data_IF_282024438360
#
_entry.id   IF_282024438360
#
_cell.length_a   1.000
_cell.length_b   1.000
_cell.length_c   1.000
_cell.angle_alpha   90.00
_cell.angle_beta   90.00
_cell.angle_gamma   90.00
#
_symmetry.space_group_name_H-M   'P 1'
#
loop_
_entity.id
_entity.type
_entity.pdbx_description
1 polymer ?
#
# COMPACT_ATOMS: atom_id res chain seq x y z
N UNK A 1 35.64 -23.46 37.15
CA UNK A 1 35.58 -22.76 37.63
C UNK A 1 34.19 -21.63 36.96
N UNK A 2 32.96 -21.66 37.06
CA UNK A 2 32.05 -21.19 36.45
C UNK A 2 31.94 -19.37 36.63
N UNK A 3 32.58 -18.78 36.02
CA UNK A 3 32.33 -17.01 36.25
C UNK A 3 30.81 -16.22 36.69
N UNK A 4 30.57 -16.87 37.45
CA UNK A 4 29.42 -15.43 37.85
C UNK A 4 29.36 -14.22 37.63
N UNK A 5 28.32 -13.71 36.36
CA UNK A 5 28.10 -12.16 36.43
C UNK A 5 26.98 -11.72 37.34
N UNK A 6 27.52 -10.49 37.76
CA UNK A 6 26.79 -9.56 38.17
C UNK A 6 25.41 -8.86 37.63
N UNK A 7 23.99 -8.86 37.56
CA UNK A 7 23.04 -7.85 36.80
C UNK A 7 23.02 -6.25 37.55
N UNK A 8 23.88 -5.32 37.63
CA UNK A 8 23.59 -4.22 38.21
C UNK A 8 22.20 -3.61 38.26
N UNK A 9 21.23 -4.04 38.97
CA UNK A 9 19.93 -2.75 38.84
C UNK A 9 20.23 -2.03 39.96
N UNK A 10 20.00 -0.47 40.02
CA UNK A 10 20.27 -0.12 41.08
C UNK A 10 19.58 -0.36 42.23
N UNK A 11 20.49 -1.09 43.47
CA UNK A 11 19.97 -1.59 44.50
C UNK A 11 19.29 -3.29 44.76
N UNK A 12 19.70 -4.01 43.65
CA UNK A 12 19.31 -5.21 43.86
C UNK A 12 20.33 -6.68 42.92
N UNK A 13 21.34 -7.10 44.00
CA UNK A 13 22.27 -7.97 43.10
C UNK A 13 21.89 -9.14 43.13
N UNK A 14 21.09 -9.69 42.18
CA UNK A 14 20.48 -11.35 41.89
C UNK A 14 22.23 -11.47 40.93
N UNK A 15 22.18 -12.98 41.09
CA UNK A 15 22.88 -13.50 40.91
C UNK A 15 22.53 -14.85 39.78
N UNK A 16 22.03 -14.60 38.08
CA UNK A 16 21.30 -15.21 37.40
C UNK A 16 21.94 -16.04 36.37
N UNK A 17 21.93 -17.28 36.42
CA UNK A 17 22.56 -18.25 35.42
C UNK A 17 22.31 -17.67 34.11
N UNK A 18 21.42 -17.31 34.14
CA UNK A 18 20.55 -17.28 32.53
C UNK A 18 21.61 -16.51 31.31
N UNK A 19 22.27 -17.20 30.46
CA UNK A 19 23.19 -16.54 29.62
C UNK A 19 22.87 -15.52 28.97
N UNK A 20 21.15 -15.09 28.59
CA UNK A 20 20.66 -14.04 27.80
C UNK A 20 20.54 -13.02 28.89
N UNK A 21 21.05 -12.90 30.09
CA UNK A 21 20.89 -11.91 30.99
C UNK A 21 22.59 -11.29 31.08
N UNK A 22 23.72 -11.86 30.46
CA UNK A 22 24.78 -11.44 30.98
C UNK A 22 25.04 -10.33 30.15
N UNK A 23 25.09 -8.83 30.74
CA UNK A 23 25.73 -7.93 30.40
C UNK A 23 27.20 -7.93 30.21
N UNK A 24 27.47 -7.02 29.23
CA UNK A 24 29.12 -6.81 29.01
C UNK A 24 29.85 -6.30 30.76
N UNK A 25 31.17 -6.70 30.58
CA UNK A 25 32.24 -6.02 31.16
C UNK A 25 31.42 -4.68 31.40
N UNK A 26 31.52 -3.79 32.14
CA UNK A 26 31.68 -2.18 31.89
C UNK A 26 33.14 -2.06 31.24
N UNK A 27 32.92 -1.07 30.33
CA UNK A 27 33.95 -0.11 29.88
C UNK A 27 34.34 -1.15 28.51
N UNK A 28 33.95 -2.84 28.45
CA UNK A 28 33.97 -3.39 27.09
C UNK A 28 33.00 -3.27 26.33
N UNK A 29 32.98 -3.26 24.68
CA UNK A 29 31.36 -3.51 24.13
C UNK A 29 31.10 -4.75 24.15
N UNK A 30 29.83 -5.31 23.84
CA UNK A 30 29.50 -6.50 24.00
C UNK A 30 29.79 -7.14 22.99
N UNK A 31 30.05 -8.50 23.12
CA UNK A 31 31.22 -9.59 22.33
C UNK A 31 29.77 -10.09 21.52
N UNK A 32 29.80 -10.00 20.52
CA UNK A 32 28.53 -10.58 19.95
C UNK A 32 29.67 -11.92 19.17
N UNK A 33 29.18 -13.26 19.51
CA UNK A 33 30.49 -14.07 18.97
C UNK A 33 29.96 -14.69 17.70
N UNK A 34 30.51 -13.77 16.68
CA UNK A 34 30.90 -14.27 15.09
C UNK A 34 32.77 -14.17 15.42
N UNK A 35 33.30 -14.80 14.56
CA UNK A 35 34.47 -14.74 14.23
C UNK A 35 34.54 -13.70 13.18
N UNK A 36 35.79 -12.87 13.88
CA UNK A 36 36.60 -11.75 12.83
C UNK A 36 37.73 -11.96 12.01
N UNK A 37 37.46 -12.12 10.86
CA UNK A 37 38.58 -12.18 9.94
C UNK A 37 40.01 -11.16 11.26
N UNK A 38 41.54 -11.45 10.32
CA UNK A 38 42.29 -11.44 10.79
C UNK A 38 42.85 -9.88 10.71
N UNK A 39 44.05 -9.49 11.74
CA UNK A 39 44.20 -8.37 12.30
C UNK A 39 44.19 -7.29 10.64
N UNK A 40 44.64 -7.84 9.67
CA UNK A 40 45.20 -7.40 8.19
C UNK A 40 43.80 -6.82 7.99
N UNK A 41 42.72 -7.05 7.90
CA UNK A 41 41.26 -7.30 7.55
C UNK A 41 40.86 -5.46 7.90
N UNK A 42 40.87 -5.02 6.66
CA UNK A 42 40.18 -3.45 6.84
C UNK A 42 38.91 -3.56 6.78
N UNK A 43 38.08 -3.29 7.55
CA UNK A 43 36.52 -2.81 7.64
C UNK A 43 35.86 -1.56 7.00
N UNK A 44 34.70 -1.57 6.37
CA UNK A 44 34.26 -0.75 5.31
C UNK A 44 34.59 -0.93 3.73
N UNK A 45 33.34 0.19 3.39
CA UNK A 45 33.60 -0.11 1.68
C UNK A 45 34.58 0.85 1.26
N UNK A 46 35.79 0.16 0.61
CA UNK A 46 36.61 0.81 -0.26
C UNK A 46 35.91 1.67 -1.25
N UNK A 47 36.45 3.07 -1.26
CA UNK A 47 35.95 4.06 -1.76
C UNK A 47 36.78 3.90 -3.31
N UNK A 48 35.97 3.39 -3.99
CA UNK A 48 36.53 3.41 -5.80
C UNK A 48 36.77 4.54 -6.60
N UNK A 49 36.94 6.05 -5.35
CA UNK A 49 36.83 7.17 -6.21
C UNK A 49 38.51 7.24 -7.00
N UNK A 50 39.40 6.94 -6.16
CA UNK A 50 40.86 7.07 -5.91
C UNK A 50 41.81 5.77 -6.66
N UNK A 51 41.02 4.79 -7.13
CA UNK A 51 41.39 3.04 -7.48
C UNK A 51 41.23 3.20 -9.05
N UNK A 52 40.36 3.71 -9.45
CA UNK A 52 39.79 3.05 -11.10
C UNK A 52 40.84 4.36 -12.03
N UNK A 53 40.12 5.56 -11.84
CA UNK A 53 40.48 6.55 -12.49
C UNK A 53 42.05 6.36 -12.97
N UNK A 54 42.96 6.12 -11.97
CA UNK A 54 44.32 6.65 -12.72
C UNK A 54 44.50 5.42 -13.28
N UNK A 55 44.34 4.15 -12.99
CA UNK A 55 44.20 2.79 -13.86
C UNK A 55 44.04 2.83 -15.27
N UNK A 56 43.12 3.51 -15.65
CA UNK A 56 42.62 3.36 -16.96
C UNK A 56 42.53 4.73 -17.72
N UNK A 57 43.41 5.85 -17.09
CA UNK A 57 44.35 7.21 -17.59
C UNK A 57 43.24 8.00 -17.59
N UNK A 58 41.99 7.85 -16.96
CA UNK A 58 41.21 9.50 -16.37
C UNK A 58 41.84 10.56 -15.71
N UNK A 59 42.42 11.69 -16.13
CA UNK A 59 43.35 12.33 -15.38
C UNK A 59 42.69 13.63 -15.85
N UNK A 60 41.66 13.92 -16.70
CA UNK A 60 40.85 15.41 -16.56
C UNK A 60 39.19 15.19 -16.16
N UNK A 61 38.62 16.29 -15.47
CA UNK A 61 37.61 15.80 -15.77
C UNK A 61 36.70 15.77 -16.69
N UNK A 62 36.87 16.34 -17.86
CA UNK A 62 36.43 15.93 -19.54
C UNK A 62 36.93 14.17 -19.64
N UNK A 63 37.58 13.65 -19.43
CA UNK A 63 38.15 12.23 -19.63
C UNK A 63 36.71 11.54 -18.80
N UNK A 64 36.26 11.84 -17.62
CA UNK A 64 35.18 11.51 -16.74
C UNK A 64 34.05 11.49 -17.61
N UNK A 65 33.66 12.59 -17.77
CA UNK A 65 32.79 13.03 -18.76
C UNK A 65 31.93 12.05 -19.98
N UNK A 66 33.28 11.80 -20.54
CA UNK A 66 33.39 11.17 -21.82
C UNK A 66 32.98 9.56 -21.63
N UNK A 67 33.43 9.20 -20.61
CA UNK A 67 34.33 7.18 -20.16
C UNK A 67 32.32 7.28 -19.45
N UNK A 68 31.64 8.41 -18.49
CA UNK A 68 30.42 8.02 -18.24
C UNK A 68 29.09 7.87 -19.37
N UNK A 69 29.53 8.54 -20.27
CA UNK A 69 28.64 9.14 -21.44
C UNK A 69 28.65 7.13 -22.07
N UNK A 70 29.62 6.93 -22.83
CA UNK A 70 30.23 5.92 -23.34
C UNK A 70 29.73 4.33 -22.31
N UNK A 71 30.10 4.41 -20.87
CA UNK A 71 30.30 3.14 -20.22
C UNK A 71 28.87 3.66 -19.45
N UNK A 72 27.38 2.68 -19.09
CA UNK A 72 26.41 2.81 -19.05
C UNK A 72 26.48 2.63 -17.45
N UNK A 73 28.07 2.56 -16.81
CA UNK A 73 28.42 2.41 -15.22
C UNK A 73 27.26 3.43 -14.61
N UNK A 74 26.88 4.38 -14.80
CA UNK A 74 25.88 5.62 -13.64
C UNK A 74 24.53 6.13 -13.80
N UNK A 75 24.10 5.92 -15.29
CA UNK A 75 22.82 5.62 -15.39
C UNK A 75 21.88 5.15 -14.21
N UNK A 76 21.59 5.72 -13.47
CA UNK A 76 19.93 4.96 -12.75
C UNK A 76 19.03 4.29 -13.95
N UNK A 77 19.26 2.82 -14.29
CA UNK A 77 18.14 2.00 -14.64
C UNK A 77 16.99 3.01 -14.49
N UNK A 78 16.63 4.07 -14.87
CA UNK A 78 15.53 4.27 -15.06
C UNK A 78 14.38 3.44 -15.72
N UNK A 79 13.58 2.69 -14.89
CA UNK A 79 12.89 1.78 -15.33
C UNK A 79 11.82 2.75 -15.78
N UNK A 80 12.19 3.30 -16.96
CA UNK A 80 10.97 3.73 -18.37
C UNK A 80 10.81 2.92 -18.79
N UNK A 81 9.42 2.55 -18.20
CA UNK A 81 7.95 1.47 -18.61
C UNK A 81 8.37 0.98 -20.17
N UNK A 82 9.07 0.00 -20.79
CA UNK A 82 9.66 -0.09 -22.23
C UNK A 82 8.11 -0.70 -23.47
N UNK A 83 7.33 0.22 -22.64
CA UNK A 83 5.98 -0.31 -23.34
C UNK A 83 6.17 0.61 -24.45
N UNK A 84 6.76 0.19 -25.67
CA UNK A 84 6.79 0.58 -27.16
C UNK A 84 7.17 2.10 -27.26
N UNK A 85 8.04 2.08 -27.10
CA UNK A 85 8.55 3.69 -27.90
C UNK A 85 8.30 3.36 -29.60
N UNK A 86 7.64 4.14 -30.03
CA UNK A 86 7.13 3.88 -31.11
C UNK A 86 7.73 4.95 -31.60
N UNK A 87 8.91 4.56 -32.59
CA UNK A 87 9.86 5.69 -33.09
C UNK A 87 8.73 6.80 -34.32
N UNK A 88 8.30 7.80 -33.72
CA UNK A 88 7.40 8.89 -34.44
C UNK A 88 8.55 9.36 -34.97
N UNK A 89 8.63 9.93 -36.61
CA UNK A 89 8.94 10.79 -37.65
C UNK A 89 9.54 12.04 -36.59
N UNK A 90 10.11 13.16 -37.09
CA UNK A 90 10.60 14.27 -36.49
C UNK A 90 9.33 15.23 -36.38
N UNK A 91 8.49 14.99 -37.45
CA UNK A 91 7.22 15.89 -38.13
C UNK A 91 5.95 15.67 -37.14
N UNK A 92 5.86 14.87 -36.36
CA UNK A 92 4.81 14.27 -35.70
C UNK A 92 4.48 15.59 -34.53
N UNK A 93 3.05 15.86 -34.67
CA UNK A 93 2.44 16.74 -34.12
C UNK A 93 1.69 16.11 -32.33
N UNK A 94 2.63 16.28 -31.57
CA UNK A 94 1.74 15.24 -30.26
C UNK A 94 0.50 15.96 -29.93
N UNK A 95 -0.84 15.36 -29.34
CA UNK A 95 -1.78 15.80 -28.97
C UNK A 95 -2.84 15.01 -30.13
N UNK A 96 -3.90 15.05 -29.21
CA UNK A 96 -5.31 14.59 -29.82
C UNK A 96 -5.76 15.77 -30.99
N UNK A 97 -6.16 15.45 -32.55
CA UNK A 97 -6.02 16.30 -33.76
C UNK A 97 -7.72 16.78 -33.01
N UNK A 98 -7.67 18.25 -33.31
CA UNK A 98 -9.60 18.34 -33.50
C UNK A 98 -9.98 17.70 -34.56
N UNK A 99 -10.80 16.66 -34.40
CA UNK A 99 -11.59 16.00 -35.16
C UNK A 99 -12.95 16.74 -36.17
N UNK A 100 -12.72 17.79 -37.04
CA UNK A 100 -14.05 18.04 -37.22
C UNK A 100 -15.31 17.29 -36.97
N UNK A 101 -16.28 18.15 -36.29
CA UNK A 101 -17.62 17.15 -36.05
C UNK A 101 -18.49 16.80 -36.94
N UNK A 102 -18.20 15.56 -37.81
CA UNK A 102 -19.26 14.88 -38.65
C UNK A 102 -20.76 16.43 -38.18
N UNK A 103 -21.14 17.17 -39.47
CA UNK A 103 -22.37 17.21 -39.22
C UNK A 103 -23.46 16.11 -38.88
N UNK A 104 -23.95 16.56 -37.67
CA UNK A 104 -25.10 15.86 -37.01
C UNK A 104 -26.08 15.87 -37.44
N UNK A 105 -26.56 16.18 -38.93
CA UNK A 105 -27.74 16.01 -39.78
C UNK A 105 -27.51 14.75 -40.73
N UNK A 106 -25.94 14.04 -40.88
CA UNK A 106 -26.00 13.07 -41.70
C UNK A 106 -26.28 11.84 -40.95
N UNK A 107 -26.24 11.54 -40.16
CA UNK A 107 -26.47 10.54 -38.45
C UNK A 107 -27.86 10.86 -38.76
N UNK A 108 -29.08 11.49 -38.41
CA UNK A 108 -30.63 11.27 -38.38
C UNK A 108 -31.31 10.85 -39.32
N UNK A 109 -30.52 10.97 -40.62
CA UNK A 109 -31.32 10.33 -41.97
C UNK A 109 -30.96 9.23 -42.27
N UNK A 110 -29.58 8.21 -42.40
CA UNK A 110 -28.83 7.21 -42.17
C UNK A 110 -29.18 5.95 -41.30
N UNK A 111 -29.48 6.68 -40.20
CA UNK A 111 -29.65 5.57 -38.92
C UNK A 111 -31.00 5.84 -38.51
N UNK A 112 -31.70 6.10 -38.80
CA UNK A 112 -33.46 5.50 -38.27
C UNK A 112 -33.53 5.19 -39.19
N UNK A 113 -33.79 4.04 -39.99
CA UNK A 113 -34.19 2.61 -40.60
C UNK A 113 -34.50 1.80 -39.75
N UNK A 114 -34.48 2.21 -38.45
CA UNK A 114 -35.13 0.93 -37.65
C UNK A 114 -36.27 1.99 -36.62
N UNK A 115 -37.68 1.45 -36.80
CA UNK A 115 -38.31 1.43 -35.71
C UNK A 115 -37.87 1.58 -34.31
N UNK A 116 -38.78 2.60 -33.44
CA UNK A 116 -37.75 2.15 -31.46
C UNK A 116 -38.18 1.24 -30.89
N UNK A 117 -39.33 0.55 -31.52
CA UNK A 117 -39.42 -0.73 -31.59
C UNK A 117 -38.16 -2.14 -31.58
N UNK A 118 -38.18 -2.02 -32.95
CA UNK A 118 -36.71 -2.88 -33.50
C UNK A 118 -35.40 -2.48 -32.46
N UNK A 119 -35.33 -1.40 -32.13
CA UNK A 119 -34.13 -1.00 -31.03
C UNK A 119 -34.13 -1.64 -29.91
N UNK A 120 -35.08 -1.30 -29.08
CA UNK A 120 -35.78 -2.41 -27.67
C UNK A 120 -35.91 -3.27 -28.00
N UNK A 121 -36.31 -3.94 -28.98
CA UNK A 121 -36.45 -5.53 -29.47
C UNK A 121 -34.94 -5.86 -29.18
N UNK A 122 -34.07 -4.87 -30.21
CA UNK A 122 -32.39 -5.68 -30.37
C UNK A 122 -31.99 -5.38 -28.89
N UNK A 123 -32.30 -4.29 -27.81
CA UNK A 123 -31.51 -4.42 -26.93
C UNK A 123 -32.24 -5.46 -26.02
N UNK A 124 -33.32 -6.22 -25.71
CA UNK A 124 -33.61 -7.14 -24.98
C UNK A 124 -33.64 -8.28 -25.98
N UNK A 125 -32.79 -8.51 -27.07
CA UNK A 125 -32.41 -9.82 -27.36
C UNK A 125 -30.96 -9.81 -26.68
N UNK A 126 -30.32 -8.96 -27.25
CA UNK A 126 -28.53 -8.57 -26.28
C UNK A 126 -28.80 -8.79 -24.80
N UNK A 127 -29.89 -8.33 -24.06
CA UNK A 127 -29.86 -8.33 -22.75
C UNK A 127 -30.11 -10.23 -22.31
N UNK A 128 -31.01 -10.68 -23.01
CA UNK A 128 -31.06 -12.19 -23.03
C UNK A 128 -30.15 -12.62 -23.03
N UNK A 129 -29.41 -12.88 -24.26
CA UNK A 129 -28.55 -13.95 -24.84
C UNK A 129 -27.31 -13.34 -23.83
N UNK A 130 -27.31 -12.24 -23.14
CA UNK A 130 -26.24 -11.71 -21.85
C UNK A 130 -26.22 -12.86 -20.69
N UNK A 131 -27.77 -12.79 -19.89
CA UNK A 131 -27.97 -13.76 -19.36
C UNK A 131 -27.99 -14.78 -19.45
N UNK A 132 -28.05 -15.75 -21.19
CA UNK A 132 -28.35 -16.79 -21.16
C UNK A 132 -26.67 -17.59 -20.97
N UNK A 133 -25.52 -16.91 -21.49
CA UNK A 133 -24.10 -16.30 -21.44
C UNK A 133 -23.74 -16.97 -20.28
N UNK A 134 -24.30 -16.13 -19.40
CA UNK A 134 -23.33 -15.72 -17.81
C UNK A 134 -24.42 -17.69 -17.13
N UNK A 135 -25.51 -17.96 -17.70
CA UNK A 135 -25.93 -19.09 -17.05
C UNK A 135 -25.46 -20.39 -17.20
N UNK A 136 -25.22 -20.03 -18.77
CA UNK A 136 -24.40 -21.25 -19.09
C UNK A 136 -22.82 -21.42 -18.87
N UNK A 137 -22.12 -20.43 -18.56
CA UNK A 137 -20.82 -20.36 -17.42
C UNK A 137 -21.01 -20.94 -16.55
N UNK A 138 -21.70 -20.73 -15.88
CA UNK A 138 -22.54 -21.71 -14.17
C UNK A 138 -22.65 -22.74 -14.00
N UNK A 139 -23.08 -23.49 -14.95
CA UNK A 139 -23.44 -24.89 -15.41
C UNK A 139 -22.48 -25.98 -15.31
N UNK A 140 -20.97 -25.30 -14.97
CA UNK A 140 -20.20 -26.64 -15.42
C UNK A 140 -19.32 -27.00 -14.03
N UNK A 141 -19.00 -25.83 -13.36
CA UNK A 141 -17.76 -25.64 -11.94
C UNK A 141 -19.01 -26.08 -10.64
N UNK A 142 -18.35 -27.17 -10.31
CA UNK A 142 -18.73 -27.20 -8.53
C UNK A 142 -18.14 -26.08 -7.87
N UNK A 143 -19.31 -25.39 -6.85
CA UNK A 143 -18.41 -24.64 -6.05
C UNK A 143 -17.44 -24.91 -5.58
N UNK A 144 -16.27 -24.98 -5.84
CA UNK A 144 -14.55 -25.28 -4.75
C UNK A 144 -14.82 -24.36 -3.33
N UNK A 145 -14.46 -24.64 -2.26
CA UNK A 145 -14.62 -23.91 -0.94
C UNK A 145 -13.78 -22.94 -1.07
N UNK A 146 -12.97 -22.90 -1.73
CA UNK A 146 -12.16 -21.59 -1.88
C UNK A 146 -12.99 -20.62 -2.88
N UNK A 147 -14.09 -20.51 -3.59
CA UNK A 147 -15.10 -19.81 -4.55
C UNK A 147 -16.48 -19.38 -3.34
N UNK A 148 -16.50 -20.64 -2.72
CA UNK A 148 -17.89 -20.26 -1.65
C UNK A 148 -16.96 -19.43 -0.80
N UNK A 149 -15.51 -19.24 -0.49
CA UNK A 149 -15.53 -18.43 0.82
C UNK A 149 -14.71 -17.10 0.64
N UNK A 150 -14.45 -16.61 -1.27
CA UNK A 150 -14.45 -15.66 -1.64
C UNK A 150 -15.97 -14.71 -1.63
N UNK A 151 -16.94 -15.62 -2.21
CA UNK A 151 -18.48 -14.81 -1.89
C UNK A 151 -19.16 -15.03 -0.57
N UNK A 152 -18.95 -15.84 0.50
CA UNK A 152 -19.14 -15.63 2.00
C UNK A 152 -18.10 -15.05 2.94
N UNK A 153 -17.88 -13.73 2.73
CA UNK A 153 -17.44 -13.81 4.29
C UNK A 153 -17.95 -13.64 5.55
N UNK A 154 -17.74 -15.03 5.85
CA UNK A 154 -18.11 -14.64 7.89
C UNK A 154 -18.55 -13.41 8.22
N UNK A 155 -19.35 -12.99 8.93
CA UNK A 155 -19.40 -11.91 9.43
C UNK A 155 -18.86 -11.87 10.68
N UNK A 156 -17.57 -11.71 10.22
CA UNK A 156 -16.66 -11.89 11.90
C UNK A 156 -16.85 -10.16 12.68
N UNK A 157 -17.48 -9.76 13.54
CA UNK A 157 -17.12 -8.94 14.25
C UNK A 157 -15.42 -8.26 13.78
N UNK A 158 -15.41 -6.88 13.35
CA UNK A 158 -13.99 -6.75 13.46
C UNK A 158 -13.61 -7.05 14.36
N UNK A 159 -12.22 -7.26 14.07
CA UNK A 159 -11.45 -7.11 15.93
C UNK A 159 -11.52 -5.79 16.29
N UNK A 160 -11.08 -5.78 17.76
CA UNK A 160 -11.57 -4.22 18.48
C UNK A 160 -10.02 -3.96 17.75
N UNK A 161 -10.00 -2.47 17.87
CA UNK A 161 -8.88 -1.16 17.19
C UNK A 161 -7.99 -1.20 18.33
N UNK A 162 -6.76 -1.87 18.07
CA UNK A 162 -5.99 -1.48 19.15
C UNK A 162 -5.62 -0.34 20.18
N UNK A 163 -5.99 -0.63 21.36
CA UNK A 163 -6.16 0.14 22.44
C UNK A 163 -4.93 -0.23 23.21
N UNK A 164 -4.06 1.08 23.53
CA UNK A 164 -3.32 1.54 24.90
C UNK A 164 -4.17 0.57 26.26
N UNK A 165 -3.28 -0.62 27.32
CA UNK A 165 -3.98 -0.83 28.41
C UNK A 165 -4.10 0.29 29.66
N UNK A 166 -3.46 1.67 29.30
CA UNK A 166 -3.51 2.40 30.25
C UNK A 166 -4.64 3.25 29.94
N UNK A 167 -5.46 3.23 28.69
CA UNK A 167 -6.84 4.16 28.34
C UNK A 167 -7.85 2.82 28.37
N UNK A 168 -7.62 1.78 28.82
CA UNK A 168 -8.70 0.66 28.84
C UNK A 168 -9.03 0.49 30.44
N UNK A 169 -8.14 0.89 31.11
CA UNK A 169 -8.61 0.97 32.91
C UNK A 169 -8.32 2.49 33.40
N UNK A 170 -7.61 3.26 32.71
CA UNK A 170 -7.47 4.49 33.59
C UNK A 170 -7.78 6.22 33.13
N UNK A 171 -8.20 5.67 31.40
CA UNK A 171 -9.04 6.65 30.71
C UNK A 171 -10.31 6.56 31.25
N UNK A 172 -10.69 7.43 32.70
CA UNK A 172 -11.93 8.35 33.03
C UNK A 172 -12.02 9.67 32.07
N UNK A 173 -13.01 9.84 31.60
CA UNK A 173 -12.93 11.72 31.36
C UNK A 173 -12.44 12.22 32.45
N UNK A 174 -11.51 13.06 32.58
CA UNK A 174 -11.19 14.04 33.43
C UNK A 174 -11.84 15.00 34.25
N UNK A 175 -12.83 15.18 32.81
CA UNK A 175 -14.22 16.53 33.61
C UNK A 175 -15.45 14.92 32.81
N UNK A 176 -16.27 15.15 33.77
CA UNK A 176 -17.73 15.00 33.68
C UNK A 176 -18.48 16.21 33.15
N UNK A 177 -18.77 16.27 31.99
CA UNK A 177 -19.14 17.73 31.84
C UNK A 177 -20.47 17.78 31.79
N UNK A 178 -21.59 16.58 32.41
CA UNK A 178 -23.05 16.71 32.33
C UNK A 178 -23.27 16.71 33.63
N UNK A 179 -24.07 17.49 34.31
CA UNK A 179 -24.66 17.76 35.42
C UNK A 179 -25.62 16.71 36.28
N UNK A 180 -26.01 15.61 35.31
CA UNK A 180 -26.58 14.16 35.53
C UNK A 180 -26.18 13.38 34.88
N UNK A 181 -26.41 11.75 35.32
CA UNK A 181 -26.07 10.65 34.47
C UNK A 181 -27.53 10.38 33.43
N UNK A 182 -28.55 10.55 33.81
CA UNK A 182 -30.13 10.69 32.90
C UNK A 182 -29.75 12.05 31.84
N UNK A 183 -28.96 13.33 31.96
CA UNK A 183 -28.89 13.98 30.68
C UNK A 183 -27.77 13.23 30.08
N UNK A 184 -26.70 12.73 30.36
CA UNK A 184 -25.66 12.26 29.18
C UNK A 184 -26.25 11.36 28.42
N UNK A 185 -26.54 10.46 29.02
CA UNK A 185 -27.65 9.16 28.35
C UNK A 185 -28.86 9.93 27.17
N UNK A 186 -29.07 10.68 27.42
CA UNK A 186 -29.79 11.57 26.63
C UNK A 186 -29.65 12.21 25.79
N UNK A 187 -28.40 12.70 25.95
CA UNK A 187 -27.57 13.71 25.36
C UNK A 187 -27.21 12.53 23.93
N UNK A 188 -26.51 11.67 24.31
CA UNK A 188 -26.10 10.60 23.86
C UNK A 188 -27.26 9.66 23.00
N UNK A 189 -28.18 9.69 23.10
CA UNK A 189 -29.20 9.00 22.19
C UNK A 189 -29.52 10.22 21.03
N UNK A 190 -29.78 11.27 21.44
CA UNK A 190 -29.96 12.50 20.19
C UNK A 190 -28.81 12.67 19.70
N UNK A 191 -27.20 12.36 20.14
CA UNK A 191 -26.01 12.69 19.04
C UNK A 191 -26.25 11.35 18.19
N UNK A 192 -26.98 10.26 18.75
CA UNK A 192 -26.60 8.56 17.54
C UNK A 192 -28.02 9.22 16.41
N UNK A 193 -29.42 10.08 17.28
CA UNK A 193 -29.85 10.39 15.84
C UNK A 193 -29.61 11.04 14.95
N UNK A 194 -28.71 11.97 15.51
CA UNK A 194 -28.49 13.23 14.41
C UNK A 194 -27.11 13.14 13.66
N UNK A 195 -26.42 12.30 14.45
CA UNK A 195 -24.98 11.43 13.44
C UNK A 195 -25.30 10.52 11.94
N UNK A 196 -26.79 9.88 12.14
CA UNK A 196 -26.83 9.34 10.86
C UNK A 196 -27.34 10.27 10.16
N UNK A 197 -27.80 11.57 9.78
CA UNK A 197 -27.61 12.22 8.78
C UNK A 197 -26.02 13.05 8.14
N UNK A 198 -25.50 12.26 8.83
CA UNK A 198 -23.62 12.59 8.45
C UNK A 198 -23.11 11.54 8.50
N UNK A 199 -23.49 10.13 9.14
CA UNK A 199 -22.74 8.77 8.84
C UNK A 199 -22.78 8.53 7.15
N UNK A 200 -21.93 7.66 6.68
CA UNK A 200 -21.87 7.06 5.23
C UNK A 200 -20.40 7.39 4.45
N UNK A 201 -19.99 6.84 3.33
CA UNK A 201 -18.95 6.73 2.63
C UNK A 201 -18.65 8.76 2.45
N UNK A 202 -20.01 9.44 2.33
CA UNK A 202 -19.48 10.55 1.60
C UNK A 202 -20.14 11.70 2.31
N UNK A 203 -20.58 11.07 3.78
CA UNK A 203 -21.32 11.83 4.90
C UNK A 203 -22.80 12.70 4.44
N UNK A 204 -23.36 11.47 3.59
CA UNK A 204 -24.96 11.76 2.96
C UNK A 204 -26.44 11.29 4.24
N UNK A 205 -25.72 10.83 5.21
CA UNK A 205 -26.71 10.18 6.21
C UNK A 205 -27.01 8.59 5.50
N UNK A 206 -27.12 7.82 6.10
CA UNK A 206 -27.30 6.44 5.85
C UNK A 206 -28.84 6.29 7.04
N UNK A 207 -29.83 7.06 6.15
CA UNK A 207 -30.96 6.02 6.80
C UNK A 207 -31.27 4.58 6.42
N UNK A 208 -31.53 3.75 7.10
CA UNK A 208 -31.76 2.48 7.28
C UNK A 208 -33.53 2.65 7.75
N UNK A 209 -33.79 2.19 6.49
CA UNK A 209 -35.63 2.29 6.92
C UNK A 209 -35.18 0.74 8.30
N UNK A 210 -36.41 1.36 8.86
CA UNK A 210 -36.87 0.36 9.97
C UNK A 210 -37.52 -0.99 9.35
#
# INVERSE_FOLDING_TARGET
MAAKATQIIPGVLRETSNPLLLKADIGKPSKCGYKLPDSNFTYGKINQRNGIGTVDGLITAKDFSKYQLNNECFKKKVHHSTRNKISLPPDVVFGVPTKASLPINIFEHKEYGYTQEEQQLHLAKLCNDRKSEISKRHRGYSETRTSFLRRHKPSVDPPPLWQMPKFQKNALPALDTFRNEAAREKAFQKHQTDSIARTGLFGHGTYKGA
#
